data_IF_588212681033
#
_entry.id   IF_588212681033
#
_cell.length_a   1.000
_cell.length_b   1.000
_cell.length_c   1.000
_cell.angle_alpha   90.00
_cell.angle_beta   90.00
_cell.angle_gamma   90.00
#
_symmetry.space_group_name_H-M   'P 1'
#
loop_
_entity.id
_entity.type
_entity.pdbx_description
1 polymer ?
#
# COMPACT_ATOMS: atom_id res chain seq x y z
N UNK A 1 -3.34 -51.02 4.73
CA UNK A 1 -3.78 -50.80 3.94
C UNK A 1 -4.64 -49.18 4.47
N UNK A 2 -3.93 -48.04 3.46
CA UNK A 2 -3.72 -46.72 3.99
C UNK A 2 -4.86 -45.92 3.24
N UNK A 3 -5.94 -45.49 4.01
CA UNK A 3 -7.06 -45.00 3.57
C UNK A 3 -6.73 -43.40 2.95
N UNK A 4 -6.33 -42.87 1.93
CA UNK A 4 -6.02 -41.54 1.47
C UNK A 4 -7.36 -40.68 1.66
N UNK A 5 -7.77 -39.91 2.27
CA UNK A 5 -8.64 -38.89 2.93
C UNK A 5 -8.52 -37.70 1.66
N UNK A 6 -9.07 -37.93 0.63
CA UNK A 6 -9.13 -36.53 -0.31
C UNK A 6 -10.06 -35.57 0.01
N UNK A 7 -9.57 -34.79 1.13
CA UNK A 7 -9.94 -33.61 1.50
C UNK A 7 -10.33 -32.90 0.32
N UNK A 8 -11.78 -32.22 0.21
CA UNK A 8 -12.55 -31.69 -0.93
C UNK A 8 -12.17 -30.51 -0.03
N UNK A 9 -11.48 -29.39 -1.22
CA UNK A 9 -10.88 -28.30 -0.74
C UNK A 9 -12.39 -27.47 -1.48
N UNK A 10 -12.95 -26.81 -1.07
CA UNK A 10 -13.75 -25.92 -1.83
C UNK A 10 -13.23 -24.92 -1.92
N UNK A 11 -13.32 -24.22 -3.13
CA UNK A 11 -12.41 -22.82 -2.94
C UNK A 11 -13.43 -22.34 -4.33
N UNK A 12 -13.21 -20.99 -3.71
CA UNK A 12 -14.11 -19.65 -4.87
C UNK A 12 -13.03 -18.81 -5.24
N UNK A 13 -13.05 -18.88 -6.48
CA UNK A 13 -12.64 -17.78 -7.16
C UNK A 13 -12.92 -16.39 -7.97
N UNK A 14 -12.49 -15.50 -7.77
CA UNK A 14 -13.25 -14.37 -8.26
C UNK A 14 -12.02 -13.46 -8.74
N UNK A 15 -12.38 -12.77 -9.89
CA UNK A 15 -11.35 -11.75 -10.35
C UNK A 15 -11.55 -10.48 -9.47
N UNK A 16 -9.97 -10.18 -9.33
CA UNK A 16 -9.87 -8.70 -8.71
C UNK A 16 -9.06 -7.72 -9.61
N UNK A 17 -9.27 -6.71 -9.34
CA UNK A 17 -8.42 -4.83 -10.11
C UNK A 17 -6.83 -5.09 -8.81
N UNK A 18 -6.36 -4.65 -9.60
CA UNK A 18 -4.66 -4.43 -8.71
C UNK A 18 -4.86 -2.83 -8.58
N UNK A 19 -4.97 -2.31 -7.69
CA UNK A 19 -4.81 -0.74 -7.53
C UNK A 19 -3.98 -0.15 -6.88
N UNK A 20 -3.39 1.12 -7.96
CA UNK A 20 -2.12 1.67 -6.95
C UNK A 20 -2.84 3.10 -6.61
N UNK A 21 -2.73 3.13 -5.35
CA UNK A 21 -3.09 4.41 -4.20
C UNK A 21 -1.44 5.25 -4.16
N UNK A 22 -1.84 6.13 -4.56
CA UNK A 22 -1.02 7.71 -4.55
C UNK A 22 -2.03 8.26 -3.28
N UNK A 23 -1.01 9.52 -2.41
CA UNK A 23 -1.07 10.14 -1.86
C UNK A 23 -0.73 11.75 -2.81
N UNK A 24 -1.70 12.58 -2.71
CA UNK A 24 -1.77 13.77 -3.62
C UNK A 24 -0.88 14.89 -2.46
N UNK A 25 0.04 15.55 -3.06
CA UNK A 25 0.62 16.43 -1.90
C UNK A 25 -0.57 17.79 -1.86
N UNK A 26 -0.90 18.10 -0.54
CA UNK A 26 -1.93 18.70 -0.25
C UNK A 26 -1.29 20.38 -0.25
N UNK A 27 0.04 20.36 -0.42
CA UNK A 27 0.95 21.81 -0.82
C UNK A 27 0.40 22.66 -2.03
N UNK A 28 1.26 21.30 -2.91
CA UNK A 28 0.60 22.10 -4.42
C UNK A 28 -0.10 21.20 -5.20
N UNK A 29 -0.85 20.49 -4.74
CA UNK A 29 -2.55 19.71 -5.13
C UNK A 29 -1.66 19.27 -7.05
N UNK A 30 -0.54 19.04 -7.18
CA UNK A 30 0.20 18.65 -8.31
C UNK A 30 0.65 17.52 -8.37
N UNK A 31 1.83 17.45 -7.62
CA UNK A 31 2.74 15.85 -7.28
C UNK A 31 1.92 14.81 -6.36
N UNK A 32 2.82 13.86 -6.69
CA UNK A 32 2.33 12.78 -5.30
C UNK A 32 3.41 12.88 -4.22
N UNK A 33 3.32 12.33 -2.69
CA UNK A 33 4.25 12.07 -1.86
C UNK A 33 4.69 10.66 -2.19
N UNK A 34 5.69 10.89 -2.40
CA UNK A 34 6.53 8.96 -1.90
C UNK A 34 7.45 8.85 -1.38
N UNK A 35 7.35 8.07 -0.73
CA UNK A 35 8.42 7.55 0.46
C UNK A 35 10.22 8.12 0.17
N UNK A 36 10.82 8.64 1.09
CA UNK A 36 12.15 9.08 1.30
C UNK A 36 13.07 7.79 1.50
N UNK A 37 14.48 7.65 1.26
CA UNK A 37 15.38 6.78 1.56
C UNK A 37 15.73 6.99 3.28
N UNK A 38 14.80 7.77 4.34
CA UNK A 38 15.37 8.45 5.18
C UNK A 38 14.94 7.58 6.30
N UNK A 39 15.52 6.93 7.24
CA UNK A 39 15.06 6.28 8.55
C UNK A 39 14.09 6.46 8.64
N UNK A 40 12.96 5.26 9.15
CA UNK A 40 11.84 5.53 10.02
C UNK A 40 12.05 5.86 11.37
N UNK A 41 10.80 6.65 11.40
CA UNK A 41 10.97 7.42 12.81
C UNK A 41 10.22 6.36 13.68
N UNK A 42 10.79 5.90 14.97
CA UNK A 42 10.58 4.81 15.65
C UNK A 42 9.12 4.90 16.80
N UNK A 43 8.94 6.24 16.41
CA UNK A 43 7.36 6.60 17.15
C UNK A 43 6.29 5.36 17.21
N UNK A 44 5.28 5.63 17.77
CA UNK A 44 4.20 4.18 18.21
C UNK A 44 2.90 5.66 17.65
N UNK A 45 2.35 5.25 16.10
CA UNK A 45 2.63 4.37 15.26
C UNK A 45 4.31 4.61 14.49
N UNK A 46 4.54 4.12 14.23
CA UNK A 46 5.85 4.31 12.86
C UNK A 46 5.44 5.58 11.85
N UNK A 47 6.33 6.22 11.44
CA UNK A 47 6.90 7.50 10.38
C UNK A 47 7.23 7.36 9.66
N UNK A 48 7.05 7.31 8.39
CA UNK A 48 8.01 7.12 7.44
C UNK A 48 7.97 8.69 6.66
N UNK A 49 9.09 9.54 6.20
CA UNK A 49 9.29 10.55 5.94
C UNK A 49 8.78 10.31 4.01
N UNK A 50 8.47 11.20 3.78
CA UNK A 50 7.59 11.47 1.71
C UNK A 50 8.12 12.82 1.41
N UNK A 51 8.75 12.78 0.39
CA UNK A 51 9.03 13.91 -0.45
C UNK A 51 8.30 14.52 -1.45
N UNK A 52 7.76 15.54 -1.83
CA UNK A 52 6.26 15.67 -2.81
C UNK A 52 7.86 15.37 -3.76
N UNK A 53 7.15 15.09 -5.32
CA UNK A 53 7.49 14.88 -6.49
C UNK A 53 7.44 15.86 -7.30
N UNK A 54 6.94 17.35 -6.99
CA UNK A 54 6.79 18.36 -7.65
C UNK A 54 7.39 19.82 -6.79
N UNK A 55 7.16 19.75 -5.82
CA UNK A 55 7.40 21.07 -4.69
C UNK A 55 8.74 20.89 -3.95
N UNK A 56 8.66 19.75 -3.58
CA UNK A 56 10.06 19.18 -2.82
C UNK A 56 9.44 19.29 -1.24
N UNK A 57 8.15 19.47 -1.14
CA UNK A 57 7.44 20.14 0.05
C UNK A 57 8.10 18.03 0.87
N UNK A 58 8.42 18.27 2.10
CA UNK A 58 8.80 16.69 2.82
C UNK A 58 7.46 16.95 4.14
N UNK A 59 6.93 15.57 4.38
CA UNK A 59 5.92 15.61 5.74
C UNK A 59 6.24 14.09 6.10
N UNK A 60 5.57 13.65 7.31
CA UNK A 60 5.89 11.92 8.16
C UNK A 60 4.45 11.47 8.18
N UNK A 61 4.36 10.17 7.31
CA UNK A 61 2.70 9.80 6.95
C UNK A 61 3.34 8.69 7.77
N UNK A 62 1.82 7.86 8.27
CA UNK A 62 1.77 6.91 9.11
C UNK A 62 1.39 5.46 7.93
N UNK A 63 1.47 6.41 6.56
CA UNK A 63 1.41 4.20 6.12
C UNK A 63 2.32 5.23 4.89
N UNK A 64 2.80 3.68 3.89
CA UNK A 64 4.18 4.19 2.54
C UNK A 64 2.70 4.33 1.75
N UNK A 65 3.23 5.75 1.03
CA UNK A 65 3.13 5.86 -0.30
C UNK A 65 3.78 5.72 -0.96
N UNK A 66 3.42 5.02 -2.66
CA UNK A 66 2.35 4.48 -2.78
C UNK A 66 1.92 2.77 -2.22
N UNK A 67 0.88 2.48 -2.21
CA UNK A 67 1.03 1.21 -2.34
C UNK A 67 -0.40 0.30 -3.06
N UNK A 68 -0.20 -0.87 -2.82
CA UNK A 68 -1.06 -1.52 -3.68
C UNK A 68 -2.44 -2.00 -2.68
N UNK A 69 -3.86 -1.64 -3.87
CA UNK A 69 -4.95 -2.12 -2.64
C UNK A 69 -5.56 -3.43 -4.06
N UNK A 70 -6.26 -4.54 -3.58
CA UNK A 70 -7.04 -5.38 -4.50
C UNK A 70 -8.15 -4.87 -4.34
N UNK A 71 -9.06 -5.21 -5.07
CA UNK A 71 -10.95 -4.96 -5.00
C UNK A 71 -11.60 -6.19 -5.91
N UNK A 72 -12.39 -6.69 -5.60
CA UNK A 72 -12.65 -7.13 -6.41
C UNK A 72 -14.01 -6.72 -7.43
N UNK A 73 -13.75 -7.39 -8.63
CA UNK A 73 -14.78 -6.77 -9.43
C UNK A 73 -16.23 -7.29 -9.27
N UNK A 74 -17.28 -6.19 -9.76
CA UNK A 74 -18.57 -7.08 -9.53
C UNK A 74 -18.99 -7.50 -10.45
#
# INVERSE_FOLDING_TARGET
MCLFVEDKIMERVAEVKVLLVENVCEVCKIGTMQQTDMPILLSNPPKWEHKCTYCEHRDWYTLKYPYQKFEKVN
#
